data_IF_211633803383
#
_entry.id   IF_211633803383
#
_cell.length_a   1.000
_cell.length_b   1.000
_cell.length_c   1.000
_cell.angle_alpha   90.00
_cell.angle_beta   90.00
_cell.angle_gamma   90.00
#
_symmetry.space_group_name_H-M   'P 1'
#
loop_
_entity.id
_entity.type
_entity.pdbx_description
1 polymer ?
#
# COMPACT_ATOMS: atom_id res chain seq x y z
N UNK A 1 -41.66 0.15 15.29
CA UNK A 1 -41.95 0.54 13.95
C UNK A 1 -40.53 0.58 13.34
N UNK A 2 -39.82 0.01 12.16
CA UNK A 2 -38.49 -0.85 12.01
C UNK A 2 -38.14 0.35 11.14
N UNK A 3 -37.33 1.40 10.67
CA UNK A 3 -36.83 2.44 9.90
C UNK A 3 -36.55 1.67 8.72
N UNK A 4 -37.32 1.69 7.92
CA UNK A 4 -36.39 0.95 6.34
C UNK A 4 -35.32 1.74 5.72
N UNK A 5 -34.25 1.59 6.28
CA UNK A 5 -32.96 1.77 5.32
C UNK A 5 -33.22 2.45 4.29
N UNK A 6 -33.21 3.68 3.93
CA UNK A 6 -33.11 4.31 2.39
C UNK A 6 -32.15 3.43 1.71
N UNK A 7 -32.83 3.30 0.65
CA UNK A 7 -32.22 1.88 -0.17
C UNK A 7 -30.54 3.16 -0.99
N UNK A 8 -29.50 2.41 -1.19
CA UNK A 8 -28.31 3.20 -1.65
C UNK A 8 -28.51 3.13 -2.95
N UNK A 9 -28.40 4.63 -3.03
CA UNK A 9 -28.39 5.52 -4.46
C UNK A 9 -27.16 5.26 -4.94
N UNK A 10 -27.01 4.27 -5.95
CA UNK A 10 -26.02 4.01 -6.97
C UNK A 10 -26.11 5.23 -7.99
N UNK A 11 -25.48 5.56 -8.67
CA UNK A 11 -25.76 6.73 -9.53
C UNK A 11 -26.34 5.68 -11.30
N UNK A 12 -27.11 6.48 -11.54
CA UNK A 12 -27.23 5.70 -12.56
C UNK A 12 -26.46 5.22 -13.95
N UNK A 13 -25.77 6.25 -14.00
CA UNK A 13 -25.02 5.68 -14.89
C UNK A 13 -23.14 5.75 -14.44
N UNK A 14 -22.57 4.84 -14.39
CA UNK A 14 -20.88 4.52 -14.04
C UNK A 14 -20.21 5.76 -14.19
N UNK A 15 -19.89 6.09 -15.02
CA UNK A 15 -19.47 7.74 -15.55
C UNK A 15 -19.58 8.97 -14.32
N UNK A 16 -20.38 8.95 -13.48
CA UNK A 16 -20.53 9.93 -12.55
C UNK A 16 -19.61 9.60 -11.50
N UNK A 17 -19.35 8.14 -11.46
CA UNK A 17 -17.97 7.55 -10.36
C UNK A 17 -16.31 8.49 -10.53
N UNK A 18 -16.47 9.21 -12.04
CA UNK A 18 -15.24 9.78 -12.19
C UNK A 18 -15.55 11.22 -11.67
N UNK A 19 -16.64 12.15 -11.21
CA UNK A 19 -17.15 13.14 -11.41
C UNK A 19 -16.99 13.44 -9.70
N UNK A 20 -16.32 14.52 -8.94
CA UNK A 20 -16.49 15.22 -8.21
C UNK A 20 -17.88 15.49 -7.77
N UNK A 21 -18.87 16.28 -8.55
CA UNK A 21 -19.73 16.16 -7.79
C UNK A 21 -20.73 15.15 -7.27
N UNK A 22 -20.85 14.13 -7.94
CA UNK A 22 -21.24 12.86 -7.95
C UNK A 22 -21.12 12.77 -6.20
N UNK A 23 -19.17 12.96 -5.75
CA UNK A 23 -18.41 12.55 -4.34
C UNK A 23 -19.33 13.36 -3.38
N UNK A 24 -19.07 14.84 -4.22
CA UNK A 24 -19.31 16.02 -2.53
C UNK A 24 -21.17 15.91 -2.09
N UNK A 25 -21.71 14.75 -3.04
CA UNK A 25 -23.56 14.77 -2.76
C UNK A 25 -23.30 13.87 -1.80
N UNK A 26 -22.78 12.71 -2.35
CA UNK A 26 -22.77 11.27 -1.40
C UNK A 26 -21.98 11.08 0.33
N UNK A 27 -20.76 11.56 -0.25
CA UNK A 27 -20.16 12.43 1.19
C UNK A 27 -21.37 13.26 2.01
N UNK A 28 -21.78 14.11 1.71
CA UNK A 28 -22.87 14.98 2.63
C UNK A 28 -23.74 13.90 2.76
N UNK A 29 -23.68 12.92 2.12
CA UNK A 29 -25.26 12.21 3.17
C UNK A 29 -24.61 10.69 3.56
N UNK A 30 -23.98 10.46 3.01
CA UNK A 30 -23.26 9.13 3.66
C UNK A 30 -22.05 9.08 4.73
N UNK A 31 -22.06 8.59 5.76
CA UNK A 31 -20.85 8.78 6.75
C UNK A 31 -20.17 7.42 6.26
N UNK A 32 -19.87 6.52 6.25
CA UNK A 32 -19.11 5.49 6.05
C UNK A 32 -19.80 4.53 5.25
N UNK A 33 -18.79 4.23 3.97
CA UNK A 33 -19.04 2.93 3.27
C UNK A 33 -17.07 2.43 2.99
N UNK A 34 -17.76 1.37 2.63
CA UNK A 34 -16.13 0.44 2.37
C UNK A 34 -16.16 -0.50 0.80
N UNK A 35 -15.40 0.06 -0.03
CA UNK A 35 -15.33 -0.37 -1.36
C UNK A 35 -14.59 -1.10 -1.32
N UNK A 36 -14.61 -2.62 -2.05
CA UNK A 36 -14.07 -3.42 -2.24
C UNK A 36 -13.68 -4.43 -1.33
N UNK A 37 -13.08 -4.04 -0.36
CA UNK A 37 -12.80 -4.40 1.24
C UNK A 37 -12.63 -4.23 2.12
N UNK A 38 -13.09 -4.44 3.44
CA UNK A 38 -13.28 -3.63 4.87
C UNK A 38 -11.45 -3.44 5.40
N UNK A 39 -10.83 -2.66 6.10
CA UNK A 39 -9.84 -2.76 6.80
C UNK A 39 -8.94 -3.85 7.39
N UNK A 40 -10.49 -4.76 8.00
CA UNK A 40 -9.91 -6.07 8.70
C UNK A 40 -9.43 -7.19 8.06
N UNK A 41 -10.27 -7.13 6.60
CA UNK A 41 -9.56 -8.16 5.74
C UNK A 41 -8.99 -7.30 4.48
N UNK A 42 -7.85 -5.95 4.87
CA UNK A 42 -6.81 -5.74 4.14
C UNK A 42 -5.66 -5.59 5.68
N UNK A 43 -5.88 -5.29 6.55
CA UNK A 43 -4.38 -5.06 7.24
C UNK A 43 -3.64 -6.34 7.21
N UNK A 44 -4.38 -7.36 7.40
CA UNK A 44 -3.19 -8.76 7.39
C UNK A 44 -2.56 -8.58 5.97
N UNK A 45 -2.69 -8.23 5.01
CA UNK A 45 -1.62 -7.91 3.19
C UNK A 45 -1.38 -6.98 3.36
N UNK A 46 -1.45 -6.05 4.28
CA UNK A 46 -1.10 -4.64 4.06
C UNK A 46 0.30 -4.18 5.53
N UNK A 47 -0.30 -4.89 6.62
CA UNK A 47 0.67 -4.31 8.14
C UNK A 47 2.13 -5.19 7.67
N UNK A 48 2.47 -6.49 7.66
CA UNK A 48 3.61 -6.66 6.75
C UNK A 48 4.38 -6.34 6.74
N UNK A 49 3.91 -5.51 5.05
CA UNK A 49 4.97 -4.64 4.01
C UNK A 49 5.33 -3.66 4.53
N UNK A 50 4.90 -3.02 6.04
CA UNK A 50 4.86 -1.58 6.44
C UNK A 50 5.63 -1.32 7.79
N UNK A 51 6.25 -0.51 7.67
CA UNK A 51 6.69 0.17 9.36
C UNK A 51 6.34 1.07 9.82
N UNK A 52 6.24 1.17 11.33
CA UNK A 52 5.90 2.92 12.09
C UNK A 52 6.81 3.38 11.32
N UNK A 53 7.87 3.27 11.25
CA UNK A 53 8.61 5.19 9.95
C UNK A 53 8.18 5.38 8.87
N UNK A 54 7.63 4.57 8.05
CA UNK A 54 6.44 4.61 7.05
C UNK A 54 6.14 5.82 6.26
N UNK A 55 6.41 6.93 5.64
CA UNK A 55 5.06 7.62 5.45
C UNK A 55 4.02 7.31 5.00
N UNK A 56 2.66 7.00 4.99
CA UNK A 56 1.74 6.33 3.93
C UNK A 56 0.97 7.24 3.11
N UNK A 57 0.86 7.34 2.37
CA UNK A 57 -0.46 8.00 0.90
C UNK A 57 -1.15 7.22 0.70
N UNK A 58 -2.85 7.88 1.21
CA UNK A 58 -3.91 7.04 0.37
C UNK A 58 -4.56 7.94 0.10
N UNK A 59 -4.19 7.61 -1.48
CA UNK A 59 -5.46 8.18 -2.52
C UNK A 59 -6.60 7.73 -3.01
N UNK A 60 -7.69 8.77 -2.90
CA UNK A 60 -9.00 8.33 -3.13
C UNK A 60 -9.39 8.24 -1.83
N UNK A 61 -8.72 8.15 -0.62
CA UNK A 61 -9.15 7.99 0.30
C UNK A 61 -10.87 7.90 1.11
N UNK A 62 -12.18 8.81 0.49
CA UNK A 62 -13.27 8.57 0.60
C UNK A 62 -13.36 8.81 2.03
N UNK A 63 -14.62 8.48 2.12
CA UNK A 63 -14.98 8.04 3.73
C UNK A 63 -14.76 6.32 4.28
N UNK A 64 -13.67 6.29 3.91
CA UNK A 64 -12.91 4.71 4.00
C UNK A 64 -12.26 4.94 5.62
N UNK A 65 -12.81 4.12 6.42
CA UNK A 65 -11.89 3.98 8.00
C UNK A 65 -10.67 2.97 7.66
N UNK A 66 -10.04 2.47 6.21
CA UNK A 66 -8.51 1.95 6.32
C UNK A 66 -7.66 3.16 6.47
N UNK A 67 -7.80 4.16 6.71
CA UNK A 67 -6.47 5.30 7.24
C UNK A 67 -6.25 5.18 8.44
N UNK A 68 -7.92 4.83 9.44
CA UNK A 68 -7.58 5.12 10.67
C UNK A 68 -7.62 3.67 11.40
N UNK A 69 -7.59 2.33 10.77
CA UNK A 69 -7.39 1.35 10.68
C UNK A 69 -6.02 1.27 10.45
N UNK A 70 -5.02 1.78 9.96
CA UNK A 70 -3.75 1.49 9.94
C UNK A 70 -2.96 2.27 11.23
N UNK A 71 -3.62 3.45 11.21
CA UNK A 71 -2.85 4.10 12.54
C UNK A 71 -3.17 3.30 13.71
N UNK A 72 -4.63 3.00 13.72
CA UNK A 72 -4.73 2.09 15.19
C UNK A 72 -3.34 0.75 15.21
N UNK A 73 -3.66 0.50 13.63
CA UNK A 73 -2.54 -0.72 13.94
C UNK A 73 -1.15 -0.33 13.86
N UNK A 74 -0.72 1.16 14.75
CA UNK A 74 0.80 1.35 14.82
C UNK A 74 1.40 2.10 13.53
N UNK A 75 0.97 2.57 12.55
CA UNK A 75 1.15 3.34 11.56
C UNK A 75 1.04 4.79 12.07
N UNK A 76 1.66 5.51 12.51
CA UNK A 76 2.00 6.94 12.81
C UNK A 76 1.51 7.94 11.89
N UNK A 77 2.38 7.95 10.42
CA UNK A 77 2.50 8.69 9.95
C UNK A 77 1.15 8.31 8.26
N UNK A 78 -0.03 8.96 8.08
CA UNK A 78 -0.48 8.88 7.40
C UNK A 78 -1.12 10.10 6.71
N UNK A 79 -0.84 10.42 5.25
CA UNK A 79 -1.50 11.04 4.47
C UNK A 79 -2.51 10.72 3.50
N UNK A 80 -3.39 11.40 3.53
CA UNK A 80 -5.07 11.45 3.03
C UNK A 80 -5.05 12.46 1.86
N UNK A 81 -5.68 12.01 0.79
CA UNK A 81 -5.83 12.83 -0.55
C UNK A 81 -7.19 12.16 -1.01
N UNK A 82 -7.97 12.93 -1.33
CA UNK A 82 -9.29 12.98 -2.11
C UNK A 82 -9.50 14.37 -2.55
N UNK A 83 -10.20 14.61 -3.57
CA UNK A 83 -10.99 15.31 -4.70
C UNK A 83 -11.85 16.25 -4.04
N UNK A 84 -12.66 15.33 -3.15
CA UNK A 84 -13.98 15.92 -2.29
C UNK A 84 -13.70 16.30 -0.97
N UNK A 85 -13.88 17.95 -1.05
CA UNK A 85 -13.59 18.92 0.35
C UNK A 85 -14.38 18.07 1.47
N UNK A 86 -15.64 17.43 1.22
CA UNK A 86 -17.17 17.27 1.92
C UNK A 86 -16.46 15.70 3.20
N UNK A 87 -15.28 15.17 1.93
CA UNK A 87 -15.39 13.93 3.04
C UNK A 87 -13.98 14.37 3.67
N UNK A 88 -12.95 15.28 3.21
CA UNK A 88 -11.96 15.39 4.20
C UNK A 88 -12.17 16.20 5.15
N UNK A 89 -13.02 17.04 5.19
CA UNK A 89 -13.51 17.61 5.96
C UNK A 89 -14.51 16.69 7.31
N UNK A 90 -14.87 15.98 6.82
CA UNK A 90 -15.76 14.40 7.40
C UNK A 90 -14.50 14.09 8.55
N UNK A 91 -13.36 13.68 7.66
CA UNK A 91 -12.31 12.91 8.15
C UNK A 91 -11.09 13.56 9.58
N UNK A 92 -11.62 14.61 9.34
CA UNK A 92 -10.64 16.00 10.13
C UNK A 92 -11.53 16.00 11.22
N UNK A 93 -12.70 16.20 11.20
CA UNK A 93 -13.48 16.11 12.88
C UNK A 93 -13.46 14.68 13.33
N UNK A 94 -13.63 13.87 12.92
CA UNK A 94 -13.32 12.37 13.56
C UNK A 94 -11.57 11.62 13.85
N UNK A 95 -10.91 12.30 13.39
CA UNK A 95 -8.88 12.86 13.73
C UNK A 95 -9.09 12.08 14.84
N UNK A 96 -9.52 13.14 16.25
CA UNK A 96 -9.64 13.46 17.23
C UNK A 96 -9.58 12.20 18.04
N UNK A 97 -10.87 11.30 17.59
CA UNK A 97 -11.22 9.79 18.45
C UNK A 97 -10.30 8.62 17.47
N UNK A 98 -9.74 9.07 16.97
CA UNK A 98 -8.68 8.29 16.07
C UNK A 98 -7.17 8.47 16.88
N UNK A 99 -6.55 9.61 16.91
CA UNK A 99 -5.40 9.89 18.11
C UNK A 99 -5.65 9.22 19.66
N UNK A 100 -6.85 9.52 19.45
CA UNK A 100 -7.22 8.83 20.84
C UNK A 100 -7.21 7.84 21.29
N UNK A 101 -7.84 6.73 20.32
CA UNK A 101 -7.50 5.26 20.47
C UNK A 101 -5.96 4.81 19.91
N UNK A 102 -5.57 5.76 19.12
CA UNK A 102 -4.25 4.98 18.82
C UNK A 102 -3.15 5.43 20.41
N UNK A 103 -3.82 6.70 21.32
CA UNK A 103 -2.94 6.98 22.36
C UNK A 103 -2.84 5.81 23.43
N UNK A 104 -4.10 4.97 23.33
CA UNK A 104 -4.82 4.50 24.65
C UNK A 104 -4.42 2.91 24.21
N UNK A 105 -3.90 2.65 22.74
CA UNK A 105 -3.43 1.08 22.40
C UNK A 105 -2.02 1.05 22.76
N UNK A 106 -1.68 -0.34 23.18
CA UNK A 106 -0.88 -0.83 23.58
C UNK A 106 0.72 -0.45 22.75
N UNK A 107 1.36 0.00 23.54
CA UNK A 107 2.94 0.39 22.13
C UNK A 107 3.15 -1.07 21.61
N UNK A 108 3.28 -0.80 20.16
CA UNK A 108 3.59 -2.61 19.38
C UNK A 108 5.20 -2.39 20.19
N UNK A 109 5.64 -4.24 20.26
CA UNK A 109 7.00 -4.23 20.87
C UNK A 109 7.88 -4.05 19.94
N UNK A 110 9.11 -3.55 20.31
CA UNK A 110 10.10 -3.35 19.72
C UNK A 110 10.84 -3.86 18.66
N UNK A 111 10.97 -3.36 17.62
CA UNK A 111 11.66 -4.57 16.56
C UNK A 111 13.00 -4.01 17.06
N UNK A 112 13.85 -4.27 18.05
CA UNK A 112 14.51 -4.58 18.19
C UNK A 112 15.79 -5.77 17.86
N UNK A 113 15.86 -6.11 17.11
CA UNK A 113 16.53 -7.14 16.17
C UNK A 113 16.28 -7.41 14.93
N UNK A 114 16.41 -6.10 14.03
CA UNK A 114 17.06 -6.48 12.61
C UNK A 114 18.69 -6.34 12.82
N UNK A 115 18.79 -7.75 12.34
CA UNK A 115 20.77 -7.59 12.14
C UNK A 115 21.09 -6.62 11.19
N UNK A 116 21.87 -5.62 11.62
CA UNK A 116 22.52 -4.69 10.76
C UNK A 116 23.33 -5.80 9.16
N UNK A 117 22.92 -5.59 8.13
CA UNK A 117 24.06 -6.34 7.24
C UNK A 117 25.42 -5.99 7.65
N UNK A 118 25.78 -7.28 8.23
CA UNK A 118 27.22 -7.71 7.79
C UNK A 118 27.73 -6.88 6.73
N UNK A 119 28.80 -6.64 6.58
CA UNK A 119 29.85 -6.24 5.61
C UNK A 119 30.55 -6.90 5.70
N UNK A 120 30.24 -8.07 4.33
CA UNK A 120 31.03 -8.67 3.75
C UNK A 120 32.22 -8.35 3.51
N UNK A 121 33.18 -8.29 4.03
CA UNK A 121 35.03 -8.00 3.26
C UNK A 121 35.36 -8.97 2.75
N UNK A 122 36.14 -8.81 1.83
CA UNK A 122 36.55 -9.53 0.73
C UNK A 122 37.59 -10.12 1.08
N UNK A 123 37.95 -11.80 0.46
CA UNK A 123 38.81 -12.41 1.18
C UNK A 123 40.35 -11.90 0.93
N UNK A 124 40.85 -12.21 2.08
CA UNK A 124 42.22 -11.85 2.56
C UNK A 124 43.18 -13.67 1.93
N UNK A 125 43.91 -13.36 1.12
CA UNK A 125 45.07 -14.23 0.52
C UNK A 125 45.37 -14.89 1.73
N UNK A 126 45.68 -16.10 1.63
CA UNK A 126 46.23 -17.45 2.70
C UNK A 126 47.73 -16.99 2.93
N UNK A 127 48.06 -17.02 4.50
CA UNK A 127 49.11 -17.13 5.35
C UNK A 127 49.73 -18.16 5.82
N UNK A 128 50.98 -18.58 5.92
CA UNK A 128 51.48 -19.53 6.37
C UNK A 128 51.01 -20.64 8.17
N UNK A 129 51.18 -21.29 8.31
CA UNK A 129 50.89 -21.85 9.79
C UNK A 129 51.92 -21.25 10.58
N UNK A 130 51.81 -21.14 11.82
CA UNK A 130 52.69 -20.68 13.28
C UNK A 130 51.77 -21.48 14.34
N UNK A 131 52.12 -22.64 15.49
CA UNK A 131 51.69 -23.45 16.00
C UNK A 131 51.41 -22.43 17.31
N UNK A 132 49.73 -22.59 17.46
CA UNK A 132 48.97 -22.14 18.63
C UNK A 132 49.22 -23.28 20.47
N UNK A 133 49.37 -22.20 20.99
CA UNK A 133 49.51 -22.80 22.50
C UNK A 133 48.45 -23.11 22.69
N UNK A 134 47.71 -23.58 23.86
CA UNK A 134 46.04 -23.74 24.24
C UNK A 134 46.51 -22.59 25.51
N UNK A 135 45.85 -21.42 25.78
CA UNK A 135 45.59 -21.12 27.00
C UNK A 135 43.61 -21.11 27.57
N UNK A 136 43.30 -22.01 28.31
CA UNK A 136 42.05 -21.67 29.05
C UNK A 136 41.69 -20.72 30.31
N UNK A 137 40.83 -19.87 29.83
CA UNK A 137 40.52 -18.90 31.22
C UNK A 137 38.57 -19.37 30.81
N UNK A 138 38.38 -19.23 32.48
CA UNK A 138 37.31 -19.59 32.67
C UNK A 138 36.31 -17.95 32.25
N UNK A 139 35.10 -17.91 31.64
CA UNK A 139 34.05 -17.19 31.78
C UNK A 139 33.64 -16.64 32.67
N UNK A 140 33.58 -15.51 33.06
CA UNK A 140 32.68 -14.87 33.88
C UNK A 140 31.40 -15.06 34.00
N UNK A 141 30.64 -15.10 34.80
CA UNK A 141 28.68 -15.17 34.98
C UNK A 141 28.47 -13.83 34.93
N UNK A 142 27.44 -13.54 33.59
CA UNK A 142 26.92 -12.46 33.04
C UNK A 142 26.42 -12.03 34.09
N UNK A 143 26.59 -10.40 34.75
CA UNK A 143 25.57 -9.97 35.79
C UNK A 143 23.91 -10.14 35.12
N UNK A 144 22.93 -10.19 35.76
CA UNK A 144 21.51 -10.25 35.74
C UNK A 144 21.09 -8.12 34.91
N UNK A 145 20.33 -8.98 33.90
CA UNK A 145 19.81 -7.54 33.24
C UNK A 145 19.29 -6.39 34.03
N UNK A 146 19.68 -5.24 34.39
CA UNK A 146 18.83 -4.15 35.30
C UNK A 146 17.46 -4.19 34.10
N UNK A 147 16.35 -3.87 35.18
CA UNK A 147 14.77 -3.24 34.56
C UNK A 147 15.02 -2.53 34.13
N UNK A 148 14.21 -2.68 32.63
CA UNK A 148 14.21 -1.74 31.72
C UNK A 148 13.74 -0.78 31.91
N UNK A 149 14.02 0.48 31.47
CA UNK A 149 13.38 1.85 31.96
C UNK A 149 11.61 1.89 31.69
N UNK A 150 11.10 2.51 31.67
CA UNK A 150 9.57 2.92 31.46
C UNK A 150 9.27 3.39 30.45
N UNK A 151 8.98 2.67 29.10
CA UNK A 151 8.87 2.77 27.78
C UNK A 151 8.26 4.77 27.73
N UNK A 152 8.63 5.81 26.91
CA UNK A 152 8.00 7.05 26.89
C UNK A 152 6.55 7.00 25.98
N UNK A 153 5.62 7.37 26.31
CA UNK A 153 3.98 7.27 25.85
C UNK A 153 4.71 7.59 24.29
N UNK A 154 3.73 6.83 23.22
CA UNK A 154 3.97 7.04 22.12
C UNK A 154 3.65 8.43 21.87
N UNK A 155 3.80 9.36 20.90
CA UNK A 155 4.16 10.60 20.15
C UNK A 155 2.42 10.42 19.45
N UNK A 156 1.92 11.16 19.43
CA UNK A 156 0.61 11.44 18.88
C UNK A 156 0.89 11.30 17.11
N UNK A 157 0.03 10.13 16.33
CA UNK A 157 0.06 10.12 14.81
C UNK A 157 -0.10 11.77 14.45
N UNK A 158 0.59 11.21 12.92
CA UNK A 158 0.25 12.66 12.08
C UNK A 158 -0.50 12.35 11.14
N UNK A 159 -1.72 12.82 10.96
CA UNK A 159 -2.49 12.51 10.09
C UNK A 159 -3.01 13.85 9.03
N UNK A 160 -2.60 13.90 8.19
CA UNK A 160 -2.76 14.97 6.99
C UNK A 160 -3.71 14.52 5.94
N UNK A 161 -4.72 15.55 5.79
CA UNK A 161 -5.83 15.49 5.25
C UNK A 161 -5.55 16.54 3.57
N UNK A 162 -5.25 16.11 2.59
CA UNK A 162 -4.44 17.00 1.17
C UNK A 162 -5.99 16.77 0.17
N UNK A 163 -6.49 17.80 0.23
CA UNK A 163 -8.19 17.99 -1.18
C UNK A 163 -7.18 18.24 -2.64
N UNK A 164 -6.70 17.09 -2.82
CA UNK A 164 -6.24 17.26 -4.33
C UNK A 164 -7.14 16.49 -5.48
N UNK A 165 -7.01 16.80 -6.97
CA UNK A 165 -7.06 15.49 -7.88
C UNK A 165 -5.52 14.53 -8.37
N UNK A 166 -6.22 12.84 -7.97
CA UNK A 166 -4.76 12.01 -7.91
C UNK A 166 -4.39 12.36 -9.36
N UNK A 167 -5.29 12.61 -10.33
CA UNK A 167 -4.26 12.89 -11.70
C UNK A 167 -3.22 13.44 -11.82
N UNK A 168 -3.41 14.61 -10.86
CA UNK A 168 -1.87 15.79 -10.65
C UNK A 168 -1.24 15.88 -9.78
N UNK A 169 -0.09 14.99 -9.57
CA UNK A 169 0.35 15.06 -8.02
C UNK A 169 1.48 15.73 -8.60
N UNK A 170 1.72 16.43 -8.90
CA UNK A 170 2.92 17.19 -9.15
C UNK A 170 2.92 18.02 -7.41
N UNK A 171 2.34 18.63 -7.22
CA UNK A 171 2.18 19.15 -6.38
C UNK A 171 2.77 18.72 -4.47
N UNK A 172 3.27 17.48 -4.60
CA UNK A 172 3.68 16.54 -3.75
C UNK A 172 4.95 16.37 -4.24
N UNK A 173 6.27 16.54 -3.32
CA UNK A 173 7.79 16.78 -3.07
C UNK A 173 7.58 15.22 -4.10
N UNK A 174 8.95 14.76 -4.84
CA UNK A 174 8.89 13.60 -5.49
C UNK A 174 9.92 12.87 -4.18
N UNK A 175 9.65 12.04 -4.57
CA UNK A 175 10.66 10.57 -3.32
C UNK A 175 10.23 10.90 -2.43
N UNK A 176 8.80 11.57 -1.47
CA UNK A 176 8.37 12.05 -0.19
C UNK A 176 7.67 10.96 0.52
N UNK A 177 7.26 9.68 -0.17
CA UNK A 177 6.49 8.57 0.60
C UNK A 177 6.95 7.74 0.42
N UNK A 178 7.04 6.31 1.41
CA UNK A 178 7.52 5.21 1.20
C UNK A 178 6.49 4.54 0.75
N UNK A 179 5.06 4.69 1.25
CA UNK A 179 3.79 3.79 0.69
C UNK A 179 2.88 4.79 0.24
N UNK A 180 2.55 4.11 -1.62
CA UNK A 180 1.22 4.35 -1.87
C UNK A 180 0.09 3.51 -1.78
N UNK A 181 -0.79 3.96 -1.40
CA UNK A 181 -1.89 2.69 -1.19
C UNK A 181 -3.08 3.67 -1.64
N UNK A 182 -3.83 2.72 -3.11
CA UNK A 182 -4.77 3.16 -3.72
C UNK A 182 -5.88 2.18 -3.16
N UNK A 183 -7.24 2.48 -3.00
CA UNK A 183 -8.31 1.57 -2.84
C UNK A 183 -9.67 1.84 -3.59
N UNK A 184 -9.75 1.16 -4.80
CA UNK A 184 -10.70 1.55 -5.86
C UNK A 184 -10.69 3.24 -6.61
N UNK A 185 -9.78 3.94 -5.78
CA UNK A 185 -9.95 5.10 -6.34
C UNK A 185 -9.38 5.23 -8.34
N UNK A 186 -8.25 4.39 -8.62
CA UNK A 186 -8.22 4.57 -9.80
C UNK A 186 -9.42 3.73 -10.38
N UNK A 187 -10.40 2.99 -10.16
CA UNK A 187 -11.12 2.11 -10.42
C UNK A 187 -12.69 3.09 -11.31
N UNK A 188 -12.13 4.34 -10.36
CA UNK A 188 -13.36 5.46 -10.26
C UNK A 188 -12.96 6.19 -11.67
N UNK A 189 -11.69 6.13 -11.72
CA UNK A 189 -11.40 6.98 -13.51
C UNK A 189 -11.95 6.38 -14.57
N UNK A 190 -11.87 4.71 -14.33
CA UNK A 190 -12.32 3.49 -15.05
C UNK A 190 -13.51 3.52 -15.44
N UNK A 191 -14.81 4.05 -14.84
CA UNK A 191 -16.29 3.94 -14.94
C UNK A 191 -16.42 4.80 -16.10
N UNK A 192 -16.07 5.30 -16.82
CA UNK A 192 -16.42 5.92 -18.47
C UNK A 192 -17.14 4.39 -19.13
N UNK A 193 -18.46 5.01 -19.41
CA UNK A 193 -19.02 3.78 -20.76
C UNK A 193 -18.32 4.05 -21.94
N UNK A 194 -17.71 2.53 -21.98
CA UNK A 194 -17.10 2.51 -23.50
C UNK A 194 -16.43 0.91 -23.48
N UNK A 195 -15.69 1.11 -24.09
CA UNK A 195 -15.29 -0.75 -24.67
C UNK A 195 -14.25 -0.67 -23.24
N UNK A 196 -13.97 -1.66 -22.76
CA UNK A 196 -12.97 -2.15 -21.35
C UNK A 196 -11.88 -2.81 -22.22
N UNK A 197 -11.64 -2.97 -23.65
CA UNK A 197 -10.59 -3.10 -24.29
C UNK A 197 -10.04 -2.21 -24.71
N UNK A 198 -10.85 -1.50 -25.28
CA UNK A 198 -10.13 -0.19 -25.79
C UNK A 198 -10.46 1.16 -25.53
N UNK A 199 -10.02 1.82 -24.16
CA UNK A 199 -10.56 2.47 -23.01
C UNK A 199 -9.94 3.92 -23.89
N UNK A 200 -10.77 4.77 -23.81
CA UNK A 200 -10.93 6.10 -23.76
C UNK A 200 -9.68 6.71 -23.91
N UNK A 201 -9.13 7.86 -25.15
CA UNK A 201 -7.76 8.36 -24.80
C UNK A 201 -7.80 9.38 -23.64
N UNK A 202 -8.81 9.44 -23.07
CA UNK A 202 -8.98 10.49 -21.54
C UNK A 202 -8.18 9.71 -20.84
N UNK A 203 -9.20 8.60 -20.58
CA UNK A 203 -9.35 7.49 -19.32
C UNK A 203 -7.82 7.22 -19.41
N UNK A 204 -7.19 6.75 -20.73
CA UNK A 204 -5.58 6.51 -20.40
C UNK A 204 -4.42 7.44 -20.15
N UNK A 205 -5.29 8.91 -20.77
CA UNK A 205 -4.08 10.45 -20.27
C UNK A 205 -4.18 10.46 -18.35
N UNK A 206 -5.79 10.31 -17.76
CA UNK A 206 -5.58 10.60 -16.97
C UNK A 206 -5.38 9.22 -15.46
N UNK A 207 -5.00 8.37 -16.48
CA UNK A 207 -4.74 6.94 -15.39
C UNK A 207 -2.42 7.26 -15.14
N UNK A 208 -2.39 7.28 -16.74
CA UNK A 208 -0.95 7.73 -17.00
C UNK A 208 -0.56 8.77 -15.76
N UNK A 209 -1.21 9.91 -15.94
CA UNK A 209 -0.82 11.32 -14.92
C UNK A 209 -1.07 10.20 -13.54
N UNK A 210 -1.59 10.30 -13.27
CA UNK A 210 -1.95 9.31 -12.14
C UNK A 210 -0.62 8.46 -11.76
N UNK A 211 -0.66 7.37 -12.60
CA UNK A 211 0.46 6.42 -12.28
C UNK A 211 2.01 7.27 -12.18
N UNK A 212 2.37 8.09 -13.09
CA UNK A 212 3.53 9.17 -13.39
C UNK A 212 3.61 9.59 -11.73
N UNK A 213 2.45 10.31 -11.60
CA UNK A 213 2.14 10.91 -10.36
C UNK A 213 3.00 10.20 -8.79
N UNK A 214 2.50 8.96 -8.62
CA UNK A 214 2.63 7.97 -7.78
C UNK A 214 3.93 7.64 -7.63
N UNK A 215 4.13 6.86 -9.32
CA UNK A 215 5.91 6.34 -9.59
C UNK A 215 6.98 7.76 -8.83
N UNK A 216 6.40 9.16 -9.15
CA UNK A 216 7.27 10.54 -8.80
C UNK A 216 7.15 10.40 -7.42
N UNK A 217 6.37 10.54 -7.07
CA UNK A 217 6.15 11.01 -4.75
C UNK A 217 6.47 9.71 -4.24
N UNK A 218 6.95 8.59 -4.73
CA UNK A 218 7.20 7.42 -4.19
C UNK A 218 8.68 7.44 -4.02
N UNK A 219 9.61 6.86 -2.99
CA UNK A 219 11.20 6.86 -2.35
C UNK A 219 11.19 5.56 -3.64
N UNK A 220 12.83 5.76 -3.90
CA UNK A 220 13.32 4.42 -4.77
C UNK A 220 13.18 2.96 -2.95
N UNK A 221 12.59 2.56 -4.13
CA UNK A 221 12.40 1.03 -3.05
C UNK A 221 10.96 1.21 -2.12
N UNK A 222 10.19 2.06 -2.68
CA UNK A 222 9.44 2.50 -2.15
C UNK A 222 7.98 1.63 -3.00
N UNK A 223 6.56 1.40 -2.13
CA UNK A 223 5.81 0.56 -2.58
C UNK A 223 4.70 1.40 -2.92
N UNK A 224 4.00 0.70 -4.16
CA UNK A 224 2.86 1.05 -4.61
C UNK A 224 1.99 0.48 -4.05
N UNK A 225 0.85 0.06 -3.74
CA UNK A 225 -0.25 -0.49 -3.00
C UNK A 225 -1.56 -0.68 -3.83
N UNK A 226 -2.24 -1.33 -4.71
CA UNK A 226 -3.18 -1.22 -5.22
C UNK A 226 -4.10 -2.63 -5.18
N UNK A 227 -5.62 -1.98 -4.40
CA UNK A 227 -6.37 -3.03 -4.21
C UNK A 227 -7.84 -2.55 -5.69
N UNK A 228 -8.23 -3.70 -6.00
CA UNK A 228 -8.44 -3.42 -7.41
C UNK A 228 -10.13 -4.10 -7.59
N UNK A 229 -11.18 -4.05 -7.86
CA UNK A 229 -12.31 -5.15 -8.62
C UNK A 229 -11.33 -5.41 -10.18
N UNK A 230 -10.44 -4.64 -11.24
CA UNK A 230 -10.17 -4.76 -12.29
C UNK A 230 -9.28 -5.98 -12.20
N UNK A 231 -10.09 -7.11 -12.99
CA UNK A 231 -9.21 -8.00 -13.62
C UNK A 231 -7.88 -7.83 -14.04
N UNK A 232 -6.90 -8.50 -13.85
CA UNK A 232 -5.37 -8.17 -14.47
C UNK A 232 -5.22 -7.81 -15.39
N UNK A 233 -5.47 -8.98 -16.08
CA UNK A 233 -5.60 -8.82 -18.00
C UNK A 233 -6.25 -6.68 -18.25
N UNK A 234 -6.59 -6.58 -17.42
CA UNK A 234 -7.37 -5.24 -18.21
C UNK A 234 -6.04 -4.36 -17.23
N UNK A 235 -5.83 -4.32 -16.01
CA UNK A 235 -5.25 -3.36 -15.54
C UNK A 235 -3.97 -3.45 -15.31
N UNK A 236 -3.28 -4.35 -15.86
CA UNK A 236 -1.35 -4.47 -16.40
C UNK A 236 -1.23 -3.77 -17.69
N UNK A 237 -2.26 -3.08 -18.42
CA UNK A 237 -1.94 -2.24 -20.01
C UNK A 237 -1.72 -0.80 -19.16
N UNK A 238 -2.82 -0.09 -17.76
CA UNK A 238 -2.24 0.83 -17.66
C UNK A 238 -0.70 0.92 -16.48
N UNK A 239 -0.44 0.11 -15.45
CA UNK A 239 0.48 -0.22 -14.96
C UNK A 239 1.94 -0.14 -16.06
N UNK A 240 1.59 -1.04 -16.40
CA UNK A 240 2.91 -1.07 -17.49
C UNK A 240 2.97 0.62 -18.83
N UNK A 241 2.00 1.19 -19.11
CA UNK A 241 1.57 2.12 -19.34
C UNK A 241 1.64 1.70 -21.35
N UNK A 242 1.41 -0.33 -21.49
CA UNK A 242 1.07 -0.66 -22.62
C UNK A 242 -0.41 -0.85 -23.34
N UNK A 243 -0.63 -0.39 -23.57
CA UNK A 243 -2.36 -0.71 -24.19
C UNK A 243 -2.59 -1.55 -25.90
N UNK A 244 -1.39 -1.67 -26.52
CA UNK A 244 -0.93 -2.46 -27.26
C UNK A 244 -0.46 -4.10 -26.75
N UNK A 245 -0.64 -4.39 -26.05
CA UNK A 245 0.06 -5.62 -25.39
C UNK A 245 -0.96 -6.49 -25.59
N UNK A 246 -0.39 -7.72 -25.72
CA UNK A 246 -1.02 -8.63 -25.86
C UNK A 246 -1.85 -9.49 -24.50
N UNK A 247 -3.00 -9.32 -24.27
CA UNK A 247 -3.58 -9.37 -22.85
C UNK A 247 -3.47 -11.02 -22.31
N UNK A 248 -2.57 -12.28 -23.29
CA UNK A 248 -2.31 -13.50 -23.15
C UNK A 248 -0.66 -13.35 -22.86
N UNK A 249 -0.07 -12.25 -22.88
CA UNK A 249 1.46 -12.65 -23.02
C UNK A 249 1.76 -12.17 -21.55
N UNK A 250 2.61 -13.05 -20.90
CA UNK A 250 3.44 -12.38 -19.47
C UNK A 250 4.50 -11.09 -20.15
N UNK A 251 4.12 -10.34 -20.24
CA UNK A 251 5.66 -8.93 -19.56
C UNK A 251 6.45 -9.39 -18.63
N UNK A 252 7.27 -10.57 -18.93
CA UNK A 252 7.69 -11.29 -18.24
C UNK A 252 9.51 -10.09 -18.54
N UNK A 253 10.28 -10.01 -16.92
CA UNK A 253 11.31 -9.63 -16.62
C UNK A 253 12.15 -10.37 -16.19
N UNK A 254 13.26 -10.76 -16.50
CA UNK A 254 14.41 -11.66 -15.63
C UNK A 254 15.72 -10.66 -15.60
N UNK A 255 15.28 -9.78 -14.42
CA UNK A 255 16.81 -9.24 -13.58
C UNK A 255 17.46 -9.42 -12.74
N UNK A 256 17.08 -10.91 -11.89
CA UNK A 256 17.81 -11.28 -11.72
C UNK A 256 17.65 -10.99 -10.20
N UNK A 257 16.21 -10.06 -9.80
CA UNK A 257 15.36 -10.86 -8.54
C UNK A 257 15.02 -11.85 -8.07
N UNK A 258 14.79 -11.76 -6.91
CA UNK A 258 13.83 -12.80 -6.66
C UNK A 258 12.77 -13.49 -7.09
N UNK A 259 11.98 -14.29 -6.71
CA UNK A 259 10.48 -14.74 -7.19
C UNK A 259 9.68 -13.58 -6.58
N UNK A 260 8.46 -13.06 -7.03
CA UNK A 260 7.71 -12.60 -6.19
C UNK A 260 7.52 -13.07 -4.83
N UNK A 261 6.90 -14.83 -4.81
CA UNK A 261 6.63 -15.50 -3.09
C UNK A 261 8.02 -15.42 -3.06
N UNK A 262 9.39 -15.87 -3.11
CA UNK A 262 10.52 -15.36 -2.11
C UNK A 262 10.57 -13.75 -1.78
N UNK A 263 10.69 -13.06 -2.79
CA UNK A 263 10.55 -11.76 -2.24
C UNK A 263 9.32 -11.57 -0.95
N UNK A 264 8.33 -11.61 -1.12
CA UNK A 264 7.41 -11.47 -0.10
C UNK A 264 7.98 -12.18 1.42
N UNK A 265 8.34 -13.70 1.22
CA UNK A 265 8.52 -14.19 1.61
C UNK A 265 9.33 -13.94 3.20
N UNK A 266 10.44 -13.41 2.21
CA UNK A 266 11.72 -12.84 3.10
C UNK A 266 11.22 -11.16 3.60
N UNK A 267 10.16 -10.40 3.15
CA UNK A 267 9.97 -9.50 3.87
C UNK A 267 8.76 -9.21 5.00
N UNK A 268 7.44 -10.19 4.66
CA UNK A 268 6.10 -10.22 5.66
C UNK A 268 5.86 -12.08 5.48
N UNK A 269 6.35 -12.76 6.72
CA UNK A 269 6.22 -13.68 6.86
C UNK A 269 4.84 -14.34 7.02
N UNK A 270 3.69 -13.82 7.06
CA UNK A 270 2.20 -13.98 6.84
C UNK A 270 1.32 -13.50 5.84
N UNK A 271 2.16 -12.80 5.04
CA UNK A 271 1.70 -12.69 3.76
C UNK A 271 0.79 -13.67 3.38
N UNK A 272 -0.48 -13.80 2.63
CA UNK A 272 -0.89 -14.89 2.27
C UNK A 272 -0.41 -15.33 0.39
N UNK A 273 0.70 -16.13 0.61
CA UNK A 273 1.24 -16.42 -0.41
C UNK A 273 0.76 -17.82 -1.74
N UNK A 274 -0.64 -17.72 -1.64
CA UNK A 274 -1.76 -18.63 -2.32
C UNK A 274 -1.17 -17.70 -3.99
N UNK A 275 -1.30 -18.32 -5.25
CA UNK A 275 -1.60 -17.48 -6.23
C UNK A 275 -0.61 -16.67 -6.66
N UNK A 276 0.52 -16.32 -6.51
CA UNK A 276 1.63 -15.80 -6.77
C UNK A 276 2.75 -15.84 -7.54
N UNK A 277 2.40 -15.05 -8.67
CA UNK A 277 3.32 -15.07 -10.18
C UNK A 277 4.75 -15.45 -9.87
N UNK A 278 5.17 -16.24 -10.54
CA UNK A 278 6.80 -16.91 -10.81
C UNK A 278 7.63 -15.53 -11.19
N UNK A 279 6.89 -14.53 -11.51
CA UNK A 279 7.76 -13.14 -12.25
C UNK A 279 7.56 -12.01 -12.15
N UNK A 280 8.21 -11.12 -12.04
CA UNK A 280 7.89 -9.84 -11.82
C UNK A 280 7.46 -9.09 -13.16
N UNK A 281 6.69 -8.33 -13.33
CA UNK A 281 6.36 -7.54 -14.56
C UNK A 281 7.18 -6.09 -14.61
N UNK A 282 7.52 -5.36 -15.17
CA UNK A 282 8.55 -4.21 -15.28
C UNK A 282 7.68 -3.03 -16.05
N UNK A 283 7.38 -1.92 -15.90
CA UNK A 283 7.54 -0.81 -16.12
C UNK A 283 8.62 0.17 -16.27
N UNK A 284 8.97 0.19 -17.85
CA UNK A 284 10.18 1.68 -17.57
C UNK A 284 9.16 2.58 -17.88
N UNK A 285 7.73 2.78 -18.04
CA UNK A 285 7.26 4.40 -18.08
C UNK A 285 7.16 4.73 -16.82
N UNK A 286 6.88 3.95 -15.72
CA UNK A 286 6.75 4.69 -14.46
C UNK A 286 7.84 4.21 -13.67
N UNK A 287 8.91 3.11 -13.70
CA UNK A 287 10.26 2.95 -13.44
C UNK A 287 9.60 1.81 -11.77
N UNK A 288 9.37 1.09 -11.95
CA UNK A 288 9.10 0.06 -11.02
C UNK A 288 8.60 -1.49 -11.73
N UNK A 289 8.72 -1.92 -10.59
CA UNK A 289 8.56 -3.77 -10.91
C UNK A 289 7.05 -3.94 -10.10
N UNK A 290 6.53 -4.76 -10.58
CA UNK A 290 5.17 -4.96 -10.07
C UNK A 290 4.53 -6.81 -10.07
N UNK A 291 3.56 -7.19 -9.38
CA UNK A 291 3.45 -8.49 -9.41
C UNK A 291 1.49 -8.29 -8.73
N UNK A 292 0.85 -9.13 -9.58
CA UNK A 292 -0.64 -9.19 -8.41
C UNK A 292 -0.87 -10.37 -8.30
N UNK A 293 -1.96 -11.04 -6.79
CA UNK A 293 -2.51 -11.62 -6.77
C UNK A 293 -4.00 -11.53 -6.43
N UNK A 294 -4.41 -12.61 -6.06
CA UNK A 294 -5.96 -12.67 -5.95
C UNK A 294 -6.60 -12.05 -4.73
N UNK A 295 -7.38 -11.72 -4.24
CA UNK A 295 -8.37 -11.36 -2.62
C UNK A 295 -9.14 -12.46 -2.99
N UNK A 296 -8.91 -13.61 -1.75
CA UNK A 296 -9.99 -14.62 -2.35
C UNK A 296 -11.12 -14.19 -1.60
N UNK A 297 -12.32 -14.11 -1.88
CA UNK A 297 -14.19 -14.47 -1.33
C UNK A 297 -14.05 -15.18 -0.70
N UNK A 298 -14.58 -15.62 0.16
CA UNK A 298 -14.64 -17.24 0.50
C UNK A 298 -16.28 -17.04 0.34
N UNK A 299 -17.20 -16.54 -0.49
CA UNK A 299 -18.34 -17.19 -0.67
C UNK A 299 -18.25 -17.43 -2.42
N UNK A 300 -18.40 -18.66 -2.28
CA UNK A 300 -18.78 -19.57 -3.66
C UNK A 300 -19.76 -18.30 -4.88
N UNK A 301 -18.92 -17.89 -5.87
CA UNK A 301 -19.69 -16.94 -7.08
C UNK A 301 -19.63 -15.72 -6.94
N UNK A 302 -18.64 -15.38 -5.83
CA UNK A 302 -18.12 -14.12 -5.47
C UNK A 302 -16.96 -13.89 -6.52
N UNK A 303 -17.04 -12.60 -7.41
CA UNK A 303 -15.64 -12.10 -8.20
C UNK A 303 -14.75 -12.02 -6.87
N UNK A 304 -13.99 -12.39 -7.25
CA UNK A 304 -12.16 -11.41 -6.12
C UNK A 304 -12.11 -10.48 -6.54
N UNK A 305 -11.35 -9.63 -5.58
CA UNK A 305 -10.61 -8.10 -5.57
C UNK A 305 -9.15 -8.97 -6.14
N UNK A 306 -8.49 -7.86 -6.47
CA UNK A 306 -7.44 -8.08 -6.95
C UNK A 306 -6.06 -7.13 -5.92
N UNK A 307 -5.00 -7.57 -5.79
CA UNK A 307 -3.91 -6.43 -5.02
C UNK A 307 -2.59 -7.06 -5.72
N UNK A 308 -2.63 -5.83 -6.32
CA UNK A 308 -1.38 -5.33 -6.76
C UNK A 308 -0.55 -4.57 -6.03
N UNK A 309 0.87 -4.99 -5.96
CA UNK A 309 1.90 -3.91 -5.60
C UNK A 309 3.51 -4.40 -6.25
N UNK A 310 3.66 -2.62 -5.81
CA UNK A 310 4.63 -2.75 -7.29
C UNK A 310 5.63 -1.88 -5.92
N UNK A 311 7.17 -2.43 -6.88
CA UNK A 311 8.22 -1.59 -5.95
C UNK A 311 8.76 -0.68 -6.84
N UNK A 312 9.32 0.64 -6.43
CA UNK A 312 10.44 1.59 -7.22
C UNK A 312 11.50 0.76 -7.29
N UNK A 313 11.91 1.18 -8.31
CA UNK A 313 13.31 0.47 -8.70
C UNK A 313 14.65 1.37 -8.85
N UNK A 314 13.81 2.31 -9.41
CA UNK A 314 14.62 3.92 -9.45
C UNK A 314 14.18 4.97 -8.93
#
# INVERSE_FOLDING_TARGET
MEEKGTARQLPRRNSAYAKQEYWEERFAAEKHYEWLESPESLLPLLLPLLRPSMLVLTVGCGNSELSDALVASGMPFVFNLDFSRTVLQAKRRHERECIRKYLSSPSPPSSSSSPSPRAVSPPSSPRSPSPRSPSSSPRSPSSPRSPSSPRSPPLPPVMEYLCADMTRLEFLRANAFDVVIDKAAMDALMTEEGSVWEPRISVRQAADGYLAGVGRCLKPGGLFIQITFQQPHFRRRYLLNRFSLDLNEDAECEDGRPAPGEWISAKAKNFPLKNLPAKWQFSESYGWAFFHTDIEKNTPGCFSNFFFLAEKTL
#
